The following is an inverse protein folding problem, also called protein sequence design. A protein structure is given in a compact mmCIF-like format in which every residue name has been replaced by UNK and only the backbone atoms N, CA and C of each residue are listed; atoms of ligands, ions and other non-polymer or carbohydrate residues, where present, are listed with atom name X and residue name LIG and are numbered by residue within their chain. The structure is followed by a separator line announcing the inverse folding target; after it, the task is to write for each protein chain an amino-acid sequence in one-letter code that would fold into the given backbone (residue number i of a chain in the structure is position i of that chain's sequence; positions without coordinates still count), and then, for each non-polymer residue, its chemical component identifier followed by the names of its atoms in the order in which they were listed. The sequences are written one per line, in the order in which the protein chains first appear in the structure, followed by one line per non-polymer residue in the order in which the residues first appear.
data_IF_752981568727
#
_entry.id   IF_752981568727
#
_cell.length_a   1.000
_cell.length_b   1.000
_cell.length_c   1.000
_cell.angle_alpha   90.00
_cell.angle_beta   90.00
_cell.angle_gamma   90.00
#
_symmetry.space_group_name_H-M   'P 1'
#
loop_
_entity.id
_entity.type
_entity.pdbx_description
1 polymer ?
#
# COMPACT_ATOMS: atom_id res chain seq x y z
N UNK A 1 3.37 -20.81 36.40
CA UNK A 1 2.13 -20.47 35.91
C UNK A 1 1.07 -18.81 36.21
N UNK A 2 1.12 -18.17 35.78
CA UNK A 2 0.30 -17.07 36.08
C UNK A 2 -1.12 -17.04 36.30
N UNK A 3 -1.48 -16.19 36.52
CA UNK A 3 -3.00 -16.75 37.88
C UNK A 3 -3.89 -16.23 36.72
N UNK A 4 -4.53 -16.94 36.16
CA UNK A 4 -6.04 -16.56 35.11
C UNK A 4 -6.56 -16.19 36.20
N UNK A 5 -7.03 -14.66 35.16
CA UNK A 5 -7.38 -13.52 35.25
C UNK A 5 -9.02 -13.60 35.32
N UNK A 6 -10.03 -13.92 36.37
CA UNK A 6 -11.60 -14.10 36.33
C UNK A 6 -12.04 -12.69 35.53
N UNK A 7 -12.36 -13.09 34.45
CA UNK A 7 -13.17 -12.10 33.55
C UNK A 7 -14.68 -12.23 34.14
N UNK A 8 -14.70 -10.61 34.66
CA UNK A 8 -16.47 -10.52 35.04
C UNK A 8 -17.45 -10.77 34.19
N UNK A 9 -18.37 -11.51 34.96
CA UNK A 9 -19.46 -12.00 33.88
C UNK A 9 -19.99 -10.59 33.29
N UNK A 10 -20.19 -10.83 31.94
CA UNK A 10 -21.27 -9.75 31.05
C UNK A 10 -22.45 -9.05 32.23
N UNK A 11 -23.27 -8.04 32.14
CA UNK A 11 -24.52 -7.84 32.85
C UNK A 11 -25.73 -7.76 32.69
N UNK A 12 -25.98 -9.15 31.39
CA UNK A 12 -27.28 -9.64 30.75
C UNK A 12 -27.31 -11.24 31.15
N UNK A 13 -25.79 -12.03 31.54
CA UNK A 13 -26.01 -13.06 31.12
C UNK A 13 -26.19 -13.85 30.27
N UNK A 14 -25.88 -13.20 28.81
CA UNK A 14 -25.76 -13.37 27.81
C UNK A 14 -24.43 -13.48 27.56
N UNK A 15 -23.73 -14.27 26.90
CA UNK A 15 -22.46 -14.95 27.06
C UNK A 15 -21.97 -14.69 25.22
N UNK A 16 -20.72 -13.50 25.21
CA UNK A 16 -20.47 -13.25 24.03
C UNK A 16 -20.08 -14.05 22.83
N UNK A 17 -19.62 -15.32 23.31
CA UNK A 17 -18.92 -16.51 22.88
C UNK A 17 -20.16 -17.53 22.12
N UNK A 18 -21.02 -17.46 22.62
CA UNK A 18 -22.19 -18.48 22.48
C UNK A 18 -23.65 -17.87 22.05
N UNK A 19 -23.70 -16.41 21.94
CA UNK A 19 -24.83 -15.60 21.46
C UNK A 19 -24.73 -16.20 20.01
N UNK A 20 -26.36 -16.73 19.71
CA UNK A 20 -26.56 -17.01 18.01
C UNK A 20 -27.66 -16.32 17.44
N UNK A 21 -28.78 -16.06 18.68
CA UNK A 21 -29.95 -15.23 17.75
C UNK A 21 -29.51 -13.97 17.80
N UNK A 22 -30.30 -12.85 16.57
CA UNK A 22 -29.85 -11.56 16.30
C UNK A 22 -30.62 -11.03 17.16
N UNK A 23 -31.52 -10.82 17.84
CA UNK A 23 -31.87 -10.19 19.03
C UNK A 23 -31.10 -10.06 20.18
N UNK A 24 -30.38 -11.31 20.51
CA UNK A 24 -29.76 -11.28 21.48
C UNK A 24 -28.15 -10.59 21.23
N UNK A 25 -27.84 -11.13 20.21
CA UNK A 25 -26.63 -9.71 19.43
C UNK A 25 -27.16 -8.37 19.44
N UNK A 26 -27.89 -8.22 19.21
CA UNK A 26 -28.45 -6.79 19.40
C UNK A 26 -28.86 -5.92 20.69
N UNK A 27 -29.02 -6.89 21.59
CA UNK A 27 -28.95 -6.17 22.87
C UNK A 27 -27.68 -6.14 23.85
N UNK A 28 -26.54 -7.65 23.25
CA UNK A 28 -25.10 -7.25 23.39
C UNK A 28 -24.62 -6.21 23.10
N UNK A 29 -24.56 -5.79 21.54
CA UNK A 29 -23.94 -4.70 21.20
C UNK A 29 -24.66 -3.17 21.70
N UNK A 30 -26.23 -3.19 22.33
CA UNK A 30 -26.30 -2.00 22.95
C UNK A 30 -25.89 -2.02 24.24
N UNK A 31 -25.22 -2.85 24.90
CA UNK A 31 -24.09 -2.75 26.23
C UNK A 31 -22.75 -2.28 25.83
N UNK A 32 -22.42 -2.06 24.30
CA UNK A 32 -21.15 -1.52 23.82
C UNK A 32 -19.98 -3.04 23.86
N UNK A 33 -20.99 -4.23 23.84
CA UNK A 33 -20.20 -5.69 24.05
C UNK A 33 -20.51 -6.31 22.77
N UNK A 34 -18.94 -6.20 22.00
CA UNK A 34 -19.30 -7.06 20.51
C UNK A 34 -19.37 -8.40 20.40
N UNK A 35 -20.05 -9.44 19.97
CA UNK A 35 -20.30 -10.81 19.93
C UNK A 35 -18.66 -11.06 19.21
N UNK A 36 -18.24 -12.31 19.88
CA UNK A 36 -16.89 -13.16 19.25
C UNK A 36 -16.98 -13.87 18.32
N UNK A 37 -16.37 -13.67 16.83
CA UNK A 37 -16.62 -14.31 15.58
C UNK A 37 -17.94 -14.06 14.96
N UNK A 38 -18.28 -15.13 14.02
CA UNK A 38 -19.08 -15.43 12.96
C UNK A 38 -20.07 -16.09 14.15
N UNK A 39 -21.78 -16.20 13.10
CA UNK A 39 -22.45 -16.87 14.02
C UNK A 39 -22.54 -18.22 14.07
N UNK A 40 -21.98 -18.97 13.22
CA UNK A 40 -21.10 -20.14 12.64
C UNK A 40 -20.26 -20.77 14.00
N UNK A 41 -19.17 -20.18 14.00
CA UNK A 41 -18.46 -19.98 15.45
C UNK A 41 -19.49 -20.36 16.89
N UNK A 42 -19.90 -19.23 16.80
CA UNK A 42 -20.81 -19.19 18.20
C UNK A 42 -21.97 -20.84 18.22
N UNK A 43 -22.46 -20.91 17.50
CA UNK A 43 -23.33 -22.32 16.95
C UNK A 43 -22.65 -23.46 17.39
N UNK A 44 -21.45 -23.62 16.63
CA UNK A 44 -20.44 -25.11 16.74
C UNK A 44 -19.94 -24.93 17.91
N UNK A 45 -19.58 -23.32 18.74
CA UNK A 45 -18.91 -23.78 20.19
C UNK A 45 -20.05 -23.93 21.54
N UNK A 46 -21.32 -24.14 21.24
CA UNK A 46 -22.69 -23.88 21.88
C UNK A 46 -22.93 -25.48 21.87
N UNK A 47 -22.62 -26.52 20.79
CA UNK A 47 -23.20 -27.55 20.49
C UNK A 47 -22.08 -28.90 20.33
N UNK A 48 -20.97 -27.65 19.75
CA UNK A 48 -19.85 -29.29 20.24
C UNK A 48 -18.92 -29.42 21.64
N UNK A 49 -18.79 -30.53 21.39
CA UNK A 49 -17.54 -31.13 22.85
C UNK A 49 -16.11 -30.13 23.26
N UNK A 50 -15.82 -28.82 21.98
CA UNK A 50 -14.82 -27.69 22.58
C UNK A 50 -13.38 -28.45 22.89
N UNK A 51 -13.55 -29.77 21.36
CA UNK A 51 -11.86 -30.08 22.02
C UNK A 51 -11.34 -29.24 20.61
N UNK A 52 -9.50 -29.21 21.22
CA UNK A 52 -9.13 -28.36 20.72
C UNK A 52 -8.77 -29.13 19.12
N UNK A 53 -8.85 -27.84 17.82
CA UNK A 53 -8.23 -28.36 16.80
C UNK A 53 -7.59 -29.79 16.48
N UNK A 54 -6.61 -29.38 17.25
CA UNK A 54 -5.58 -30.30 16.86
C UNK A 54 -5.43 -31.98 17.39
N UNK A 55 -6.69 -31.91 18.17
CA UNK A 55 -7.48 -33.12 18.84
C UNK A 55 -7.81 -33.85 18.68
N UNK A 56 -8.44 -33.37 16.91
CA UNK A 56 -9.79 -34.02 16.64
C UNK A 56 -9.45 -35.21 16.46
N UNK A 57 -10.04 -36.25 16.46
CA UNK A 57 -10.02 -37.92 16.36
C UNK A 57 -10.27 -38.67 15.26
N UNK A 58 -9.42 -37.84 13.88
CA UNK A 58 -9.63 -38.16 12.68
C UNK A 58 -8.23 -38.67 12.12
N UNK A 59 -7.97 -40.06 11.80
CA UNK A 59 -7.22 -40.71 11.76
C UNK A 59 -6.15 -40.47 10.56
N UNK A 60 -6.58 -40.37 9.60
CA UNK A 60 -5.47 -38.88 8.73
C UNK A 60 -5.25 -37.92 9.24
N UNK A 61 -6.14 -37.36 9.51
CA UNK A 61 -5.25 -36.35 10.33
C UNK A 61 -4.35 -36.42 11.37
N UNK A 62 -4.47 -37.11 12.59
CA UNK A 62 -3.29 -37.21 12.91
C UNK A 62 -1.82 -38.07 12.72
N UNK A 63 -2.64 -38.71 11.26
CA UNK A 63 -1.02 -39.59 10.71
C UNK A 63 -0.42 -37.93 10.16
N UNK A 64 -1.02 -37.54 9.26
CA UNK A 64 -0.63 -36.83 8.77
C UNK A 64 0.05 -35.35 9.67
N UNK A 65 -0.27 -35.17 10.96
CA UNK A 65 0.61 -34.47 11.58
C UNK A 65 1.62 -34.94 12.60
N UNK A 66 1.74 -36.42 12.83
CA UNK A 66 2.70 -37.06 12.77
C UNK A 66 3.89 -36.62 12.22
N UNK A 67 3.61 -37.16 11.12
CA UNK A 67 4.61 -36.83 9.80
C UNK A 67 5.40 -35.30 9.45
N UNK A 68 4.34 -34.39 9.82
CA UNK A 68 4.94 -33.10 9.86
C UNK A 68 5.64 -32.62 11.26
N UNK A 69 5.04 -33.43 12.47
CA UNK A 69 5.95 -33.16 13.57
C UNK A 69 7.42 -33.44 13.53
N UNK A 70 7.59 -34.63 13.20
CA UNK A 70 8.92 -35.49 12.60
C UNK A 70 9.49 -34.11 11.49
N UNK A 71 8.62 -33.79 10.84
CA UNK A 71 9.82 -32.93 10.04
C UNK A 71 9.95 -31.69 10.34
N UNK A 72 9.13 -30.93 11.27
CA UNK A 72 9.14 -30.32 12.15
C UNK A 72 10.36 -30.52 13.12
N UNK A 73 10.39 -31.46 13.90
CA UNK A 73 11.96 -32.18 14.56
C UNK A 73 13.31 -31.70 14.02
N UNK A 74 13.31 -32.32 12.47
CA UNK A 74 14.31 -32.66 11.81
C UNK A 74 14.96 -30.89 11.84
N UNK A 75 13.99 -29.80 11.21
CA UNK A 75 13.97 -28.51 10.86
C UNK A 75 14.68 -28.00 11.85
N UNK A 76 14.07 -28.17 13.44
CA UNK A 76 14.29 -27.78 14.58
C UNK A 76 16.18 -28.31 14.97
N UNK A 77 16.37 -29.15 14.63
CA UNK A 77 18.14 -29.53 14.84
C UNK A 77 18.57 -29.02 13.77
N UNK A 78 18.27 -29.21 12.52
CA UNK A 78 18.94 -27.81 11.33
C UNK A 78 19.47 -26.92 11.93
N UNK A 79 18.24 -25.96 12.68
CA UNK A 79 18.12 -24.94 12.92
C UNK A 79 19.06 -24.21 14.18
N UNK A 80 19.16 -25.56 15.17
CA UNK A 80 20.20 -25.75 16.36
C UNK A 80 21.74 -26.02 15.88
N UNK A 81 21.97 -26.34 14.85
CA UNK A 81 23.23 -26.69 13.65
C UNK A 81 23.98 -24.90 13.21
N UNK A 82 22.29 -24.86 12.61
CA UNK A 82 23.18 -23.65 11.76
C UNK A 82 23.33 -22.23 12.91
N UNK A 83 22.38 -22.60 13.80
CA UNK A 83 23.06 -21.45 14.47
C UNK A 83 24.18 -21.73 15.54
N UNK A 84 24.71 -22.73 15.68
CA UNK A 84 26.07 -22.86 16.21
C UNK A 84 27.25 -22.66 15.56
N UNK A 85 27.23 -22.99 14.28
CA UNK A 85 27.96 -22.57 12.76
C UNK A 85 27.99 -20.82 12.80
N UNK A 86 26.52 -20.29 12.94
CA UNK A 86 27.04 -18.87 13.01
C UNK A 86 27.44 -18.44 13.90
N UNK A 87 27.12 -18.54 14.94
CA UNK A 87 28.37 -18.37 16.37
C UNK A 87 29.61 -19.05 16.00
N UNK A 88 29.98 -19.72 15.64
CA UNK A 88 31.89 -19.97 15.57
C UNK A 88 32.08 -18.99 14.65
N UNK A 89 31.11 -19.14 13.43
CA UNK A 89 32.04 -18.12 12.68
C UNK A 89 31.69 -16.77 13.23
N UNK A 90 31.14 -15.98 13.69
CA UNK A 90 31.37 -14.87 14.55
C UNK A 90 32.60 -14.57 15.26
N UNK A 91 32.72 -15.82 15.86
CA UNK A 91 34.01 -15.83 16.85
C UNK A 91 35.14 -16.02 16.15
N UNK A 92 35.13 -16.64 15.00
CA UNK A 92 36.88 -16.41 14.30
C UNK A 92 37.20 -15.23 13.92
N UNK A 93 38.40 -15.32 14.14
CA UNK A 93 38.86 -14.70 13.63
C UNK A 93 39.15 -14.19 11.67
N UNK A 94 39.32 -13.22 11.42
CA UNK A 94 38.91 -12.34 10.16
C UNK A 94 39.93 -12.61 9.40
N UNK A 95 41.22 -12.96 9.45
CA UNK A 95 42.48 -13.77 9.29
C UNK A 95 42.30 -14.99 8.08
N UNK A 96 41.98 -15.97 9.27
CA UNK A 96 41.14 -17.51 8.54
C UNK A 96 40.13 -17.23 7.85
N UNK A 97 39.48 -16.29 7.44
CA UNK A 97 38.00 -16.29 6.99
C UNK A 97 38.24 -15.74 5.86
N UNK A 98 39.33 -15.55 4.98
CA UNK A 98 39.66 -14.83 3.70
C UNK A 98 39.21 -13.46 3.63
N UNK A 99 39.48 -12.63 4.70
CA UNK A 99 39.46 -11.12 4.60
C UNK A 99 37.58 -10.97 5.22
N UNK A 100 37.43 -9.88 5.90
CA UNK A 100 36.01 -9.42 6.32
C UNK A 100 34.66 -8.99 5.49
N UNK A 101 35.16 -9.31 4.42
CA UNK A 101 34.15 -8.89 3.50
C UNK A 101 33.63 -10.70 3.16
N UNK A 102 34.27 -11.45 2.99
CA UNK A 102 33.84 -12.79 2.43
C UNK A 102 33.51 -13.65 3.34
N UNK A 103 34.11 -13.45 5.25
CA UNK A 103 33.24 -13.45 6.68
C UNK A 103 31.83 -13.04 6.68
N UNK A 104 31.64 -11.53 6.35
CA UNK A 104 29.96 -10.82 6.22
C UNK A 104 29.42 -11.55 5.29
N UNK A 105 29.87 -11.70 3.79
CA UNK A 105 28.95 -12.63 3.13
C UNK A 105 28.43 -14.04 3.46
N UNK A 106 29.46 -14.62 3.65
CA UNK A 106 29.02 -16.12 4.51
C UNK A 106 28.17 -16.14 5.28
N UNK A 107 28.28 -15.03 6.67
CA UNK A 107 27.09 -15.02 7.47
C UNK A 107 25.95 -14.75 7.51
N UNK A 108 25.93 -13.63 5.94
CA UNK A 108 24.98 -12.97 5.69
C UNK A 108 23.79 -14.46 4.52
N UNK A 109 24.37 -14.90 3.93
CA UNK A 109 24.10 -16.34 3.41
C UNK A 109 23.59 -17.61 4.70
N UNK A 110 24.57 -17.70 5.63
CA UNK A 110 24.22 -18.49 6.84
C UNK A 110 22.70 -18.29 7.63
N UNK A 111 22.75 -16.95 7.66
CA UNK A 111 21.71 -15.92 8.34
C UNK A 111 20.03 -16.54 7.36
N UNK A 112 20.52 -16.03 6.23
CA UNK A 112 19.81 -16.28 5.06
C UNK A 112 18.59 -17.59 5.37
N UNK A 113 19.52 -18.04 5.02
CA UNK A 113 19.58 -20.40 5.76
C UNK A 113 18.47 -20.44 6.49
N UNK A 114 18.98 -19.51 7.62
CA UNK A 114 18.56 -19.61 8.82
C UNK A 114 17.38 -19.28 8.99
N UNK A 115 16.87 -18.19 7.98
CA UNK A 115 15.38 -17.67 8.05
C UNK A 115 14.58 -18.55 7.65
N UNK A 116 15.07 -19.17 6.10
CA UNK A 116 14.41 -20.07 5.33
C UNK A 116 13.98 -21.05 6.12
N UNK A 117 14.80 -21.81 7.20
CA UNK A 117 14.42 -23.01 8.02
C UNK A 117 13.75 -22.64 9.03
N UNK A 118 13.62 -21.45 9.56
CA UNK A 118 12.88 -21.24 10.81
C UNK A 118 11.25 -21.46 10.31
N UNK A 119 11.04 -20.43 8.55
CA UNK A 119 9.95 -20.83 7.63
C UNK A 119 9.12 -22.39 7.50
N UNK A 120 10.33 -22.84 7.45
CA UNK A 120 9.97 -24.28 6.82
C UNK A 120 9.48 -25.03 7.81
N UNK A 121 10.36 -24.83 9.34
CA UNK A 121 9.69 -25.71 10.43
C UNK A 121 8.32 -25.20 10.59
N UNK A 122 7.56 -24.44 10.21
CA UNK A 122 6.33 -23.56 10.97
C UNK A 122 5.16 -23.43 9.60
N UNK A 123 5.85 -23.72 8.14
CA UNK A 123 4.86 -23.72 7.17
C UNK A 123 4.08 -24.45 7.06
N UNK A 124 4.25 -25.95 7.30
CA UNK A 124 2.99 -26.82 7.39
C UNK A 124 1.75 -26.88 8.38
N UNK A 125 1.96 -26.06 9.54
CA UNK A 125 1.48 -25.88 10.79
C UNK A 125 -0.05 -25.38 10.65
N UNK A 126 -0.63 -26.63 10.51
CA UNK A 126 -2.07 -25.57 10.63
C UNK A 126 -2.96 -24.39 11.40
N UNK A 127 -2.47 -24.85 12.63
CA UNK A 127 -2.92 -23.34 13.35
C UNK A 127 -2.34 -21.80 13.12
N UNK A 128 -0.86 -22.43 12.59
CA UNK A 128 -0.04 -20.44 12.26
C UNK A 128 -0.81 -20.18 10.59
N UNK A 129 -1.16 -21.21 9.73
CA UNK A 129 -2.24 -21.14 8.64
C UNK A 129 -3.43 -20.43 9.16
N UNK A 130 -4.36 -21.32 9.90
CA UNK A 130 -5.59 -20.55 10.33
C UNK A 130 -5.41 -19.61 11.18
N UNK A 131 -4.53 -18.59 12.08
CA UNK A 131 -4.37 -17.67 12.81
C UNK A 131 -4.23 -16.58 11.82
N UNK A 132 -3.21 -17.00 10.38
CA UNK A 132 -2.91 -16.01 9.33
C UNK A 132 -4.13 -15.82 8.82
N UNK A 133 -4.73 -16.68 8.19
CA UNK A 133 -6.06 -16.41 7.84
C UNK A 133 -7.44 -15.30 8.08
N UNK A 134 -7.30 -15.88 9.75
CA UNK A 134 -7.83 -15.02 10.85
C UNK A 134 -7.64 -13.42 11.03
N UNK A 135 -5.91 -13.14 10.42
CA UNK A 135 -5.31 -11.95 10.70
C UNK A 135 -4.57 -11.35 12.38
N UNK A 136 -5.13 -12.86 12.79
CA UNK A 136 -4.47 -12.59 14.01
C UNK A 136 -2.71 -13.50 14.23
N UNK A 137 -1.93 -13.15 12.99
CA UNK A 137 -0.86 -13.63 12.84
C UNK A 137 0.29 -12.17 13.42
N UNK A 138 1.04 -12.76 13.65
CA UNK A 138 2.56 -11.79 14.32
C UNK A 138 3.38 -11.45 13.49
N UNK A 139 3.09 -10.35 13.25
CA UNK A 139 3.85 -10.14 12.27
C UNK A 139 5.78 -9.93 12.36
N UNK A 140 6.21 -9.95 13.52
CA UNK A 140 7.29 -10.02 13.92
C UNK A 140 7.80 -11.75 13.52
N UNK A 141 7.01 -12.64 13.69
CA UNK A 141 7.35 -13.76 13.57
C UNK A 141 8.04 -13.91 11.92
N UNK A 142 9.13 -14.29 11.38
CA UNK A 142 9.43 -14.62 10.04
C UNK A 142 8.14 -15.18 9.03
N UNK A 143 7.40 -16.22 9.65
CA UNK A 143 6.82 -16.98 8.88
C UNK A 143 5.43 -16.08 8.33
N UNK A 144 4.45 -15.28 9.45
CA UNK A 144 3.80 -14.60 9.49
C UNK A 144 3.39 -13.82 7.92
N UNK A 145 5.13 -13.19 8.26
CA UNK A 145 5.88 -11.99 7.22
C UNK A 145 5.97 -12.77 5.82
N UNK A 146 6.29 -14.27 5.38
CA UNK A 146 6.68 -14.69 4.54
C UNK A 146 4.82 -14.80 3.56
N UNK A 147 4.09 -15.44 4.51
CA UNK A 147 2.34 -15.82 3.88
C UNK A 147 2.07 -15.04 3.61
N UNK A 148 2.18 -13.24 4.34
CA UNK A 148 1.88 -12.08 4.18
C UNK A 148 2.18 -11.67 3.01
N UNK A 149 3.32 -11.69 2.25
CA UNK A 149 4.18 -11.46 1.31
C UNK A 149 3.89 -12.63 0.14
N UNK A 150 3.54 -13.88 0.62
CA UNK A 150 3.19 -14.84 -0.68
C UNK A 150 1.31 -14.16 -0.97
N UNK A 151 1.20 -14.14 -0.25
CA UNK A 151 -0.64 -14.00 -0.38
C UNK A 151 -0.75 -12.10 -1.29
N UNK A 152 0.34 -10.89 -0.75
CA UNK A 152 0.61 -10.06 -1.25
C UNK A 152 0.49 -10.37 -3.24
N UNK A 153 2.46 -10.99 -3.17
CA UNK A 153 2.52 -11.24 -4.46
C UNK A 153 1.38 -11.97 -5.32
N UNK A 154 0.87 -12.82 -4.97
CA UNK A 154 -0.57 -13.91 -5.82
C UNK A 154 -1.41 -12.79 -6.77
N UNK A 155 -1.58 -11.40 -6.02
CA UNK A 155 -2.60 -10.52 -6.53
C UNK A 155 -2.18 -9.68 -6.36
N UNK A 156 -2.45 -8.75 -4.76
CA UNK A 156 -2.22 -7.62 -4.93
C UNK A 156 -0.90 -6.75 -5.59
N UNK A 157 0.04 -7.15 -6.06
CA UNK A 157 1.49 -6.60 -6.16
C UNK A 157 0.94 -6.38 -8.03
N UNK A 158 0.15 -7.71 -8.33
CA UNK A 158 0.45 -8.10 -10.05
C UNK A 158 -1.01 -6.36 -10.67
N UNK A 159 -1.63 -6.22 -10.15
CA UNK A 159 -2.66 -5.29 -9.33
C UNK A 159 -1.97 -3.65 -9.53
N UNK A 160 -0.97 -3.80 -9.00
CA UNK A 160 -0.30 -2.14 -8.65
C UNK A 160 0.94 -2.39 -9.95
N UNK A 161 1.54 -3.57 -10.04
CA UNK A 161 2.45 -3.14 -11.03
C UNK A 161 1.89 -3.44 -12.76
N UNK A 162 0.43 -3.46 -12.51
CA UNK A 162 -0.22 -3.27 -14.14
C UNK A 162 -0.35 -2.18 -14.05
N UNK A 163 -1.33 -1.38 -12.97
CA UNK A 163 -1.25 -0.09 -12.49
C UNK A 163 0.12 0.97 -13.20
N UNK A 164 0.83 0.53 -12.20
CA UNK A 164 1.93 1.62 -12.91
C UNK A 164 2.67 1.21 -14.30
N UNK A 165 2.42 0.37 -14.73
CA UNK A 165 2.81 0.39 -16.34
C UNK A 165 1.78 1.08 -17.44
N UNK A 166 0.28 0.43 -17.06
CA UNK A 166 -0.40 1.27 -17.67
C UNK A 166 -0.77 2.90 -17.02
N UNK A 167 -0.87 3.32 -16.09
CA UNK A 167 -0.47 4.86 -16.06
C UNK A 167 0.91 5.38 -16.13
N UNK A 168 1.48 4.90 -16.87
CA UNK A 168 2.78 5.43 -16.77
C UNK A 168 3.86 6.14 -15.99
N UNK A 169 3.59 5.47 -14.84
CA UNK A 169 4.27 5.98 -13.68
C UNK A 169 5.72 5.96 -14.04
N UNK A 170 6.10 4.51 -14.03
CA UNK A 170 7.15 4.26 -15.20
C UNK A 170 7.28 4.53 -16.42
N UNK A 171 7.89 5.55 -17.06
CA UNK A 171 9.07 5.95 -16.77
C UNK A 171 9.11 7.62 -16.69
N UNK A 172 7.80 7.78 -15.90
CA UNK A 172 7.34 9.26 -16.20
C UNK A 172 7.62 10.20 -14.60
N UNK A 173 7.67 9.55 -14.04
CA UNK A 173 8.16 9.79 -12.24
C UNK A 173 9.47 9.30 -11.93
N UNK A 174 9.65 7.89 -12.29
CA UNK A 174 10.38 7.14 -11.98
C UNK A 174 11.25 6.40 -13.13
N UNK A 175 12.56 5.94 -13.66
CA UNK A 175 12.92 5.29 -14.80
C UNK A 175 12.39 3.81 -14.31
N UNK A 176 12.41 3.22 -13.54
CA UNK A 176 12.50 2.00 -12.88
C UNK A 176 11.99 1.95 -11.39
N UNK A 177 11.16 1.15 -11.71
CA UNK A 177 9.76 1.06 -9.89
C UNK A 177 9.33 -0.42 -9.92
N UNK A 178 10.01 -1.43 -9.23
CA UNK A 178 8.94 -2.49 -8.54
C UNK A 178 9.07 -2.20 -7.19
N UNK A 179 7.73 -2.66 -6.50
CA UNK A 179 7.26 -2.44 -5.22
C UNK A 179 7.81 -3.47 -4.62
N UNK A 180 8.01 -3.25 -3.71
CA UNK A 180 8.57 -4.75 -2.19
C UNK A 180 7.51 -4.21 -1.27
N UNK A 181 7.12 -3.22 -0.96
CA UNK A 181 5.87 -2.80 0.38
C UNK A 181 4.83 -3.17 -0.22
N UNK A 182 3.72 -3.36 0.39
CA UNK A 182 2.23 -3.37 0.51
C UNK A 182 2.00 -1.74 0.61
N UNK A 183 0.86 -1.00 -0.09
CA UNK A 183 0.66 0.05 0.28
C UNK A 183 -0.79 0.07 0.01
N UNK A 184 -2.04 0.69 1.11
CA UNK A 184 -3.09 0.38 0.72
C UNK A 184 -3.47 1.98 1.00
N UNK A 185 -4.40 2.62 0.53
CA UNK A 185 -5.14 3.65 0.40
C UNK A 185 -6.36 3.82 1.43
N UNK A 186 -6.14 4.84 2.24
CA UNK A 186 -7.99 5.20 2.19
C UNK A 186 -8.01 6.53 2.74
N UNK A 187 -9.25 7.20 1.95
CA UNK A 187 -9.60 8.72 2.58
C UNK A 187 -10.81 8.66 3.66
N UNK A 188 -10.60 8.87 4.54
CA UNK A 188 -11.90 8.79 6.03
C UNK A 188 -12.09 6.82 6.23
N UNK A 189 -13.42 7.08 5.45
CA UNK A 189 -13.80 5.24 5.98
C UNK A 189 -13.26 4.44 4.84
N UNK A 190 -13.22 5.33 3.19
CA UNK A 190 -13.50 4.36 2.29
C UNK A 190 -11.81 4.25 2.28
N UNK A 191 -12.04 2.71 1.74
CA UNK A 191 -10.61 2.05 1.14
C UNK A 191 -10.71 2.64 -0.29
N UNK A 192 -9.70 2.75 -1.06
CA UNK A 192 -9.61 3.26 -2.20
C UNK A 192 -8.62 2.32 -2.91
N UNK A 193 -9.06 1.79 -4.31
CA UNK A 193 -8.24 0.78 -4.96
C UNK A 193 -7.06 1.47 -6.18
N UNK A 194 -5.90 0.79 -6.09
CA UNK A 194 -5.17 1.62 -7.14
C UNK A 194 -5.76 2.47 -8.25
N UNK A 195 -5.40 3.44 -8.49
CA UNK A 195 -6.20 4.20 -9.93
C UNK A 195 -7.57 4.34 -9.84
N UNK A 196 -7.96 4.46 -8.55
CA UNK A 196 -9.67 4.76 -8.54
C UNK A 196 -9.64 6.28 -8.62
N UNK A 197 -10.77 6.61 -9.18
CA UNK A 197 -11.44 8.22 -9.30
C UNK A 197 -11.34 8.38 -7.90
N UNK A 198 -10.98 9.40 -6.88
CA UNK A 198 -11.52 10.20 -6.08
C UNK A 198 -11.98 11.46 -6.15
N UNK A 199 -13.40 12.11 -5.49
CA UNK A 199 -14.16 13.01 -5.57
C UNK A 199 -13.14 14.41 -4.97
N UNK A 200 -13.05 15.12 -4.95
CA UNK A 200 -12.35 16.62 -4.81
C UNK A 200 -12.89 16.44 -3.12
N UNK A 201 -14.12 16.27 -2.48
CA UNK A 201 -14.56 16.84 -1.11
C UNK A 201 -13.95 15.59 -0.03
N UNK A 202 -13.72 14.26 -0.71
CA UNK A 202 -13.30 13.27 -0.22
C UNK A 202 -11.95 12.78 0.20
N UNK A 203 -10.81 13.62 -1.14
CA UNK A 203 -9.47 13.99 -1.13
C UNK A 203 -8.98 15.27 -0.70
N UNK A 204 -10.21 15.99 0.08
CA UNK A 204 -9.69 17.63 0.90
C UNK A 204 -8.93 17.21 2.21
N UNK A 205 -9.03 15.53 2.67
CA UNK A 205 -8.65 15.26 4.03
C UNK A 205 -7.71 14.59 3.15
N UNK A 206 -6.87 14.83 4.59
CA UNK A 206 -4.97 13.47 3.96
C UNK A 206 -5.42 12.38 4.13
N UNK A 207 -5.33 11.48 3.22
CA UNK A 207 -5.15 10.49 3.52
C UNK A 207 -4.58 9.54 4.94
N UNK A 208 -5.06 7.91 4.68
CA UNK A 208 -4.77 7.33 5.41
C UNK A 208 -3.83 6.12 4.50
N UNK A 209 -2.85 5.87 5.00
CA UNK A 209 -1.88 4.81 4.36
C UNK A 209 -1.72 3.56 5.34
N UNK A 210 -1.92 2.58 4.54
CA UNK A 210 -1.42 0.93 5.30
C UNK A 210 -0.76 0.69 5.22
N UNK A 211 0.70 1.04 5.46
CA UNK A 211 2.15 0.11 4.69
C UNK A 211 2.79 -0.82 5.17
N UNK A 212 2.05 -2.24 4.74
CA UNK A 212 2.95 -3.15 5.30
C UNK A 212 4.28 -3.71 4.71
N UNK A 213 5.35 -3.77 5.58
CA UNK A 213 6.72 -4.51 5.12
C UNK A 213 6.96 -5.72 5.49
N UNK A 214 7.96 -6.42 4.39
CA UNK A 214 7.60 -7.73 4.56
C UNK A 214 9.08 -8.06 5.05
N UNK A 215 9.98 -7.04 5.24
CA UNK A 215 11.21 -7.47 5.43
C UNK A 215 11.15 -7.44 7.54
N UNK A 216 12.26 -7.72 8.12
CA UNK A 216 12.12 -7.62 9.79
C UNK A 216 12.94 -6.06 9.84
N UNK A 217 12.62 -5.62 11.10
CA UNK A 217 13.28 -4.52 11.68
C UNK A 217 12.24 -3.45 11.40
N UNK A 218 12.69 -2.23 12.33
CA UNK A 218 12.11 -0.75 12.49
C UNK A 218 13.16 -0.03 11.72
N UNK A 219 12.50 1.09 10.65
CA UNK A 219 13.14 1.67 9.78
C UNK A 219 12.88 2.85 9.27
N UNK A 220 12.66 3.95 8.88
CA UNK A 220 12.23 5.56 8.72
C UNK A 220 12.05 4.85 7.11
N UNK A 221 10.83 5.59 6.64
CA UNK A 221 10.55 6.41 5.69
C UNK A 221 10.08 7.30 5.34
N UNK A 222 10.07 8.19 4.30
CA UNK A 222 9.78 9.54 3.56
C UNK A 222 8.30 8.93 2.79
N UNK A 223 7.50 10.53 2.87
CA UNK A 223 5.95 9.60 2.30
C UNK A 223 6.08 11.20 0.87
N UNK A 224 6.02 10.93 -0.13
CA UNK A 224 5.74 12.19 -0.93
C UNK A 224 4.59 11.72 -1.82
N UNK A 225 3.75 13.00 -2.13
CA UNK A 225 2.67 12.83 -3.19
C UNK A 225 2.88 13.72 -4.01
N UNK A 226 2.69 12.90 -5.60
CA UNK A 226 3.13 13.89 -6.46
C UNK A 226 1.84 13.85 -7.78
N UNK A 227 1.58 14.91 -7.78
CA UNK A 227 1.08 15.14 -9.08
C UNK A 227 1.80 14.88 -10.34
N UNK A 228 1.20 14.26 -11.35
CA UNK A 228 2.53 13.74 -12.58
C UNK A 228 1.69 15.39 -13.76
N UNK A 229 0.34 15.48 -13.59
CA UNK A 229 -0.05 15.86 -14.78
C UNK A 229 -0.81 17.23 -14.71
N UNK A 230 0.12 18.22 -14.05
CA UNK A 230 -0.31 19.46 -13.75
C UNK A 230 -0.41 20.39 -15.03
N UNK A 231 -1.05 20.58 -15.81
CA UNK A 231 -0.84 21.40 -17.42
C UNK A 231 -0.42 22.67 -16.96
N UNK A 232 0.54 23.04 -17.91
CA UNK A 232 1.53 24.33 -18.14
C UNK A 232 1.31 25.02 -19.38
N UNK A 233 -0.13 26.02 -19.50
CA UNK A 233 -0.13 26.45 -20.85
C UNK A 233 0.95 27.06 -22.22
N UNK A 234 1.96 27.82 -21.05
CA UNK A 234 3.43 28.45 -21.48
C UNK A 234 3.79 28.07 -22.23
N UNK A 235 4.21 26.46 -21.83
CA UNK A 235 5.30 25.42 -22.53
C UNK A 235 4.87 24.16 -22.97
N UNK A 236 3.26 24.18 -23.52
CA UNK A 236 2.25 23.09 -24.05
C UNK A 236 3.07 22.16 -23.41
N UNK A 237 2.84 21.75 -22.30
CA UNK A 237 3.48 20.59 -21.30
C UNK A 237 2.87 20.51 -20.06
N UNK A 238 3.28 19.48 -19.26
CA UNK A 238 3.02 18.64 -17.99
C UNK A 238 4.31 18.96 -17.35
N UNK A 239 3.48 19.61 -16.04
CA UNK A 239 4.63 19.96 -14.99
C UNK A 239 4.65 18.59 -13.46
N UNK A 240 4.96 18.45 -12.82
CA UNK A 240 4.99 17.61 -11.96
C UNK A 240 4.66 18.73 -10.11
N UNK A 241 3.84 18.19 -9.25
CA UNK A 241 3.45 19.33 -8.19
C UNK A 241 3.49 18.19 -7.01
N UNK A 242 4.05 18.23 -5.82
CA UNK A 242 4.07 17.95 -4.77
C UNK A 242 2.94 18.38 -3.70
N UNK A 243 2.18 17.73 -3.33
CA UNK A 243 1.19 17.84 -2.92
C UNK A 243 1.08 17.55 -1.43
N UNK A 244 2.57 16.60 -0.59
CA UNK A 244 2.16 16.29 0.42
C UNK A 244 4.12 15.83 0.42
N UNK A 245 4.39 16.31 1.54
CA UNK A 245 6.00 15.83 1.72
C UNK A 245 6.35 14.96 3.59
N UNK A 246 6.33 13.89 4.10
CA UNK A 246 7.03 14.11 5.21
C UNK A 246 7.98 13.28 5.14
N UNK A 247 8.70 13.12 6.11
CA UNK A 247 10.25 12.23 6.10
C UNK A 247 10.01 11.19 8.17
N UNK A 248 11.08 10.60 7.96
CA UNK A 248 11.54 9.77 9.23
C UNK A 248 10.80 9.60 9.92
N UNK A 249 9.38 8.91 9.55
CA UNK A 249 8.52 8.27 9.98
C UNK A 249 8.78 7.02 10.18
N UNK A 250 8.63 6.49 11.71
CA UNK A 250 8.93 4.92 12.12
C UNK A 250 7.85 4.00 11.44
N UNK A 251 8.50 3.21 10.82
CA UNK A 251 7.55 1.62 10.61
C UNK A 251 7.93 0.70 10.94
N UNK A 252 7.21 -0.15 10.79
CA UNK A 252 7.39 -1.71 11.24
C UNK A 252 6.42 -2.66 10.42
N UNK A 253 6.72 -4.13 10.77
CA UNK A 253 6.11 -5.10 10.14
C UNK A 253 4.97 -5.45 10.93
N UNK A 254 4.87 -4.52 12.37
CA UNK A 254 3.91 -4.40 13.29
C UNK A 254 3.11 -3.29 13.45
N UNK A 255 3.92 -1.94 12.70
CA UNK A 255 3.57 -0.81 12.91
C UNK A 255 3.17 -0.52 11.63
N UNK A 256 2.08 -0.77 10.85
CA UNK A 256 1.74 -0.39 9.47
C UNK A 256 0.62 0.83 9.09
N UNK A 257 0.10 0.91 10.05
CA UNK A 257 -0.81 2.25 10.33
C UNK A 257 -0.40 3.93 10.14
N UNK A 258 -0.20 4.58 9.06
CA UNK A 258 0.28 5.47 8.57
C UNK A 258 -0.82 6.89 8.12
N UNK A 259 -1.48 7.42 8.84
CA UNK A 259 -2.15 8.66 8.99
C UNK A 259 -1.90 10.26 8.47
N UNK A 260 -2.05 10.56 7.56
CA UNK A 260 -1.07 11.45 7.02
C UNK A 260 -1.39 12.72 7.89
N UNK A 261 -2.72 12.75 8.19
CA UNK A 261 -3.23 13.77 9.34
C UNK A 261 -2.53 13.61 10.62
N UNK A 262 -1.94 12.98 10.80
CA UNK A 262 -1.35 12.65 12.30
C UNK A 262 0.58 12.60 12.11
N UNK A 263 0.93 13.35 11.23
CA UNK A 263 2.68 13.76 10.55
C UNK A 263 2.98 14.72 12.01
N UNK A 264 3.82 14.62 12.44
CA UNK A 264 4.28 15.65 13.73
C UNK A 264 5.22 16.76 12.91
N UNK A 265 5.22 17.67 13.19
CA UNK A 265 6.28 19.27 12.81
C UNK A 265 7.18 18.72 12.77
N UNK A 266 7.50 18.22 13.41
CA UNK A 266 9.48 17.52 12.91
C UNK A 266 9.72 16.72 11.81
N UNK A 267 8.52 16.00 11.25
CA UNK A 267 8.48 14.87 9.95
C UNK A 267 8.08 15.45 8.57
N UNK A 268 6.71 16.26 9.08
CA UNK A 268 6.26 17.12 7.63
C UNK A 268 7.36 18.12 7.41
N UNK A 269 7.50 18.48 5.71
CA UNK A 269 8.36 18.78 5.11
C UNK A 269 7.29 19.63 4.12
N UNK A 270 6.07 19.39 3.57
CA UNK A 270 5.37 20.37 2.55
C UNK A 270 3.62 19.59 3.03
N UNK A 271 2.92 20.40 4.21
CA UNK A 271 1.59 20.13 3.71
C UNK A 271 1.03 19.59 3.30
N UNK A 272 -0.39 19.04 3.61
CA UNK A 272 -1.25 18.18 2.66
C UNK A 272 -2.33 19.32 1.78
N UNK A 273 -1.75 19.38 0.57
CA UNK A 273 -2.19 20.12 -0.57
C UNK A 273 -3.57 19.65 -0.60
N UNK A 274 -4.77 19.83 -0.97
CA UNK A 274 -5.87 19.07 -1.77
C UNK A 274 -5.69 18.94 -2.74
N UNK A 275 -5.55 17.04 -3.50
CA UNK A 275 -6.02 17.25 -4.76
C UNK A 275 -6.90 17.97 -5.33
N UNK A 276 -6.45 18.56 -6.61
CA UNK A 276 -7.03 19.39 -7.67
C UNK A 276 -6.81 19.62 -9.25
N UNK A 277 -7.77 19.29 -9.94
CA UNK A 277 -7.74 19.29 -11.88
C UNK A 277 -8.55 20.62 -11.93
N UNK A 278 -7.75 21.63 -12.95
CA UNK A 278 -8.76 22.70 -13.40
C UNK A 278 -9.67 21.53 -14.67
N UNK A 279 -11.27 22.30 -15.24
CA UNK A 279 -11.59 22.09 -15.67
C UNK A 279 -11.42 22.07 -17.23
N UNK A 280 -11.85 20.80 -17.47
CA UNK A 280 -11.56 20.71 -18.93
C UNK A 280 -9.98 20.03 -19.37
N UNK A 281 -8.61 20.09 -18.40
CA UNK A 281 -7.90 19.30 -18.24
C UNK A 281 -8.11 17.65 -18.12
N UNK A 282 -7.64 16.79 -19.02
CA UNK A 282 -7.53 15.29 -18.45
C UNK A 282 -7.30 15.24 -16.70
N UNK A 283 -7.79 13.96 -16.53
CA UNK A 283 -7.36 13.33 -14.91
C UNK A 283 -5.98 13.49 -14.51
N UNK A 284 -5.89 13.98 -13.33
CA UNK A 284 -4.57 13.91 -12.66
C UNK A 284 -4.39 12.60 -11.90
N UNK A 285 -2.77 12.42 -12.22
CA UNK A 285 -2.58 11.09 -11.67
C UNK A 285 -1.59 11.05 -10.48
N UNK A 286 -2.15 11.14 -9.07
CA UNK A 286 -1.67 11.20 -8.02
C UNK A 286 -0.79 10.09 -7.37
N UNK A 287 0.37 9.83 -7.14
CA UNK A 287 1.23 9.02 -6.85
C UNK A 287 1.56 9.30 -5.72
N UNK A 288 1.67 7.95 -4.68
CA UNK A 288 1.77 8.36 -3.05
C UNK A 288 2.96 7.02 -3.25
N UNK A 289 4.48 7.70 -3.14
CA UNK A 289 5.68 6.85 -3.52
C UNK A 289 5.88 7.38 -1.47
N UNK A 290 6.04 5.90 -1.42
CA UNK A 290 6.49 5.29 0.09
C UNK A 290 8.15 5.10 -0.18
N UNK A 291 9.05 5.81 0.35
CA UNK A 291 10.93 5.52 -0.16
C UNK A 291 11.21 5.24 1.75
N UNK A 292 12.16 4.33 1.34
CA UNK A 292 12.90 3.79 2.63
C UNK A 292 14.01 4.12 2.85
N UNK A 293 14.73 5.27 3.82
CA UNK A 293 15.57 5.46 4.36
C UNK A 293 16.68 4.84 4.60
N UNK A 294 18.04 5.11 4.35
CA UNK A 294 19.31 4.31 4.84
C UNK A 294 18.87 4.05 6.70
N UNK A 295 19.51 2.82 6.72
CA UNK A 295 19.66 3.02 8.45
C UNK A 295 20.35 3.72 9.21
N UNK A 296 19.94 4.43 10.01
CA UNK A 296 20.21 5.29 10.89
C UNK A 296 20.38 6.52 10.50
N UNK A 297 19.47 6.51 9.17
CA UNK A 297 20.16 8.17 8.40
C UNK A 297 18.72 9.02 8.96
N UNK A 298 18.77 9.96 9.30
CA UNK A 298 17.29 10.40 9.83
C UNK A 298 17.77 12.20 8.66
N UNK A 299 16.23 12.77 8.15
CA UNK A 299 16.65 13.90 7.14
C UNK A 299 16.79 15.02 7.49
N UNK A 300 16.95 16.15 8.05
CA UNK A 300 16.69 17.32 7.92
C UNK A 300 15.67 17.94 7.90
N UNK A 301 14.47 18.01 8.10
CA UNK A 301 13.21 18.65 7.70
C UNK A 301 13.47 20.19 7.38
N UNK A 302 14.28 20.52 8.50
CA UNK A 302 14.30 22.40 8.53
C UNK A 302 15.10 22.52 7.33
N UNK A 303 16.05 21.94 6.41
CA UNK A 303 16.37 22.42 5.39
C UNK A 303 16.11 21.91 3.91
N UNK A 304 14.80 20.70 4.08
CA UNK A 304 13.89 19.89 3.33
C UNK A 304 13.02 20.97 2.78
N UNK A 305 12.59 22.17 3.82
CA UNK A 305 11.78 22.79 4.28
C UNK A 305 12.18 24.22 2.71
N UNK A 306 12.97 24.37 3.27
CA UNK A 306 13.83 25.71 1.86
C UNK A 306 14.25 25.34 0.94
N UNK A 307 14.83 23.92 0.86
CA UNK A 307 15.15 23.52 -0.82
C UNK A 307 13.85 22.61 -1.16
N UNK A 308 12.92 22.33 -1.00
CA UNK A 308 11.84 21.88 -1.86
C UNK A 308 10.87 22.81 -2.46
N UNK A 309 10.41 23.36 -2.90
CA UNK A 309 9.03 23.91 -3.58
C UNK A 309 7.82 22.70 -3.75
N UNK A 310 6.96 23.03 -4.23
CA UNK A 310 5.50 22.46 -4.45
C UNK A 310 5.73 22.34 -5.88
N UNK A 311 6.13 23.43 -6.54
CA UNK A 311 6.02 23.39 -7.57
C UNK A 311 7.47 22.57 -8.98
N UNK A 312 7.36 22.02 -9.58
CA UNK A 312 8.05 21.13 -10.49
C UNK A 312 9.11 20.28 -9.62
N UNK A 313 8.63 19.90 -8.59
CA UNK A 313 8.87 18.30 -7.76
C UNK A 313 9.23 17.43 -8.51
N UNK A 314 10.64 17.02 -8.66
CA UNK A 314 11.33 15.65 -9.09
C UNK A 314 11.33 14.56 -8.18
N UNK A 315 10.70 13.68 -8.03
CA UNK A 315 10.94 12.24 -7.28
C UNK A 315 12.29 12.19 -7.52
N UNK A 316 12.92 12.05 -8.88
CA UNK A 316 14.12 11.07 -9.22
C UNK A 316 15.04 12.46 -8.47
N UNK A 317 15.11 13.37 -8.40
CA UNK A 317 16.39 14.53 -7.65
C UNK A 317 16.28 13.62 -6.48
N UNK A 318 14.57 13.97 -5.68
CA UNK A 318 14.93 13.64 -4.34
C UNK A 318 15.26 12.33 -3.97
N UNK A 319 15.23 11.35 -4.47
CA UNK A 319 15.37 10.13 -4.58
C UNK A 319 17.38 9.62 -4.57
N UNK A 320 17.59 10.03 -5.56
CA UNK A 320 19.43 10.43 -5.72
C UNK A 320 19.88 11.21 -4.73
N UNK A 321 19.18 12.69 -4.69
CA UNK A 321 19.94 13.31 -3.36
C UNK A 321 19.66 12.72 -1.91
N UNK A 322 18.89 11.92 -1.66
CA UNK A 322 18.80 11.70 -0.25
C UNK A 322 19.32 10.74 -0.20
N UNK A 323 19.59 9.78 -0.88
CA UNK A 323 20.11 7.96 -1.41
C UNK A 323 18.84 7.01 -0.69
N UNK A 324 17.20 7.89 -0.93
CA UNK A 324 16.08 6.88 -0.29
C UNK A 324 15.92 5.52 -1.47
N UNK A 325 15.12 4.93 -1.05
CA UNK A 325 14.75 3.80 -1.77
C UNK A 325 13.29 3.92 -1.84
N UNK A 326 12.95 3.76 -3.48
CA UNK A 326 11.34 3.63 -3.36
C UNK A 326 10.62 2.11 -3.49
N UNK A 327 10.01 2.10 -2.24
CA UNK A 327 9.07 0.56 -1.86
C UNK A 327 7.87 0.28 -2.47
N UNK A 328 6.87 0.97 -1.98
CA UNK A 328 5.56 1.03 -2.15
C UNK A 328 4.86 1.91 -2.70
N UNK A 329 3.63 1.73 -3.15
CA UNK A 329 2.96 3.04 -4.05
C UNK A 329 1.59 2.92 -3.95
N UNK A 330 1.30 3.93 -3.66
CA UNK A 330 -0.44 4.18 -3.60
C UNK A 330 -1.19 4.86 -4.75
N UNK A 331 -1.83 4.91 -5.45
CA UNK A 331 -2.02 5.66 -6.45
C UNK A 331 -3.92 5.73 -6.61
N UNK A 332 -4.08 7.11 -7.02
CA UNK A 332 -5.38 7.36 -7.68
C UNK A 332 -5.25 8.14 -8.48
N UNK A 333 -7.04 8.60 -9.07
CA UNK A 333 -6.83 9.72 -9.83
C UNK A 333 -8.00 10.84 -9.22
N UNK A 334 -8.08 12.35 -10.01
CA UNK A 334 -8.74 13.31 -9.31
C UNK A 334 -9.26 13.65 -10.91
N UNK A 335 -10.65 14.21 -11.26
CA UNK A 335 -10.90 15.36 -12.24
C UNK A 335 -12.01 15.96 -11.61
N UNK A 336 -11.98 17.30 -12.61
CA UNK A 336 -12.91 18.23 -12.62
C UNK A 336 -14.20 17.93 -12.01
N UNK A 337 -14.55 18.31 -10.93
CA UNK A 337 -16.17 17.20 -10.54
C UNK A 337 -16.48 18.42 -10.04
N UNK A 338 -18.05 18.64 -9.23
CA UNK A 338 -18.97 19.86 -8.72
C UNK A 338 -18.64 20.38 -7.29
N UNK A 339 -17.61 19.53 -6.43
CA UNK A 339 -16.99 20.31 -5.53
C UNK A 339 -15.31 20.73 -5.63
N UNK A 340 -14.77 20.69 -6.94
CA UNK A 340 -13.61 20.88 -7.03
C UNK A 340 -13.36 22.74 -6.79
N UNK A 341 -14.02 23.33 -7.26
CA UNK A 341 -14.48 24.69 -6.72
C UNK A 341 -14.72 25.16 -5.51
N UNK A 342 -15.19 24.55 -5.03
CA UNK A 342 -15.34 25.00 -3.21
C UNK A 342 -14.34 24.38 -2.46
N UNK A 343 -13.63 23.22 -2.97
CA UNK A 343 -12.33 23.30 -2.01
C UNK A 343 -11.13 23.94 -2.62
N UNK A 344 -11.13 24.30 -3.24
CA UNK A 344 -10.11 25.11 -4.15
C UNK A 344 -10.09 26.52 -3.48
N UNK A 345 -11.41 27.22 -3.43
CA UNK A 345 -11.47 28.04 -2.80
C UNK A 345 -11.28 28.18 -1.06
N UNK A 346 -11.85 27.29 -0.66
CA UNK A 346 -11.32 26.78 1.05
C UNK A 346 -10.16 26.93 0.95
N UNK A 347 -9.37 25.94 0.35
CA UNK A 347 -7.54 25.92 0.88
C UNK A 347 -6.79 26.99 -0.20
N UNK A 348 -7.78 28.17 -0.77
CA UNK A 348 -7.07 29.21 -1.10
C UNK A 348 -6.17 29.04 -1.94
N UNK A 349 -6.48 27.77 -3.55
CA UNK A 349 -5.86 27.45 -4.20
C UNK A 349 -6.48 28.61 -5.71
N UNK A 350 -5.70 29.20 -6.15
CA UNK A 350 -6.03 29.89 -7.58
C UNK A 350 -6.41 28.81 -9.01
N UNK A 351 -7.03 29.68 -9.60
CA UNK A 351 -7.34 28.76 -11.27
C UNK A 351 -8.44 27.59 -11.39
N UNK A 352 -9.76 28.11 -9.89
CA UNK A 352 -10.83 27.55 -10.41
C UNK A 352 -11.91 28.14 -11.32
N UNK A 353 -11.81 29.57 -11.55
CA UNK A 353 -12.36 29.81 -12.68
C UNK A 353 -11.64 29.82 -13.98
N UNK A 354 -10.85 28.88 -14.10
CA UNK A 354 -10.42 28.36 -15.67
C UNK A 354 -10.62 27.56 -16.21
N UNK A 355 -10.74 27.60 -17.32
CA UNK A 355 -11.59 25.90 -18.70
C UNK A 355 -10.31 26.02 -19.55
N UNK A 356 -9.61 24.71 -19.75
CA UNK A 356 -9.08 24.47 -20.70
C UNK A 356 -10.01 23.78 -21.80
N UNK A 357 -9.67 24.24 -23.02
CA UNK A 357 -10.52 23.62 -23.95
C UNK A 357 -9.24 22.94 -25.14
N UNK A 358 -9.76 21.80 -25.50
CA UNK A 358 -8.85 21.10 -26.97
C UNK A 358 -8.35 22.19 -28.07
N UNK A 359 -7.49 22.59 -28.22
CA UNK A 359 -6.53 23.26 -29.20
C UNK A 359 -7.35 22.64 -30.37
N UNK A 360 -8.19 23.35 -31.63
CA UNK A 360 -8.38 22.90 -32.43
C UNK A 360 -7.21 23.37 -33.26
N UNK A 361 -7.53 22.15 -33.85
CA UNK A 361 -5.88 22.06 -35.61
C UNK A 361 -7.05 22.49 -36.53
N UNK A 362 -6.66 23.32 -37.51
CA UNK A 362 -7.49 23.73 -38.99
C UNK A 362 -7.28 22.96 -39.61
N UNK A 363 -7.74 22.44 -40.63
CA UNK A 363 -7.25 21.75 -41.61
C UNK A 363 -6.26 22.32 -42.63
N UNK A 364 -4.87 22.03 -42.61
CA UNK A 364 -3.75 22.13 -43.82
C UNK A 364 -4.20 22.05 -44.98
N UNK A 365 -5.41 22.10 -45.54
CA UNK A 365 -5.80 22.20 -46.79
C UNK A 365 -6.56 23.33 -47.43
N UNK A 366 -6.04 24.08 -48.09
CA UNK A 366 -6.84 24.97 -48.16
C UNK A 366 -8.16 24.68 -48.90
N UNK A 367 -9.37 25.24 -48.49
CA UNK A 367 -10.51 25.29 -49.25
C UNK A 367 -10.29 25.68 -50.61
N UNK A 368 -11.32 23.74 -51.28
CA UNK A 368 -10.79 24.09 -52.64
C UNK A 368 -12.70 24.09 -52.94
N UNK A 369 -12.23 24.46 -54.19
CA UNK A 369 -13.75 24.62 -54.95
C UNK A 369 -14.49 23.34 -55.01
N UNK A 370 -15.73 22.91 -54.75
CA UNK A 370 -16.42 21.65 -54.91
C UNK A 370 -16.54 21.01 -56.21
N UNK A 371 -15.93 19.92 -56.06
CA UNK A 371 -15.84 18.64 -57.63
C UNK A 371 -17.04 18.22 -57.89
N UNK A 372 -17.56 17.49 -58.78
CA UNK A 372 -18.84 16.81 -59.40
C UNK A 372 -19.59 17.45 -59.95
N UNK A 373 -20.73 16.79 -60.72
CA UNK A 373 -21.75 17.68 -61.86
C UNK A 373 -22.68 18.77 -61.11
N UNK A 374 -23.26 17.42 -59.45
CA UNK A 374 -23.95 18.44 -58.80
C UNK A 374 -23.55 19.75 -58.25
N UNK A 375 -22.64 19.48 -58.00
CA UNK A 375 -21.33 20.69 -57.18
C UNK A 375 -21.59 21.82 -57.62
N UNK A 376 -21.18 21.69 -59.46
CA UNK A 376 -21.09 22.43 -60.20
C UNK A 376 -22.26 23.18 -60.38
N UNK A 377 -23.23 22.66 -60.12
CA UNK A 377 -25.12 23.02 -60.78
C UNK A 377 -25.73 23.21 -59.82
N UNK A 378 -25.22 23.38 -58.23
CA UNK A 378 -25.62 23.84 -56.95
C UNK A 378 -26.01 25.50 -56.86
N UNK A 379 -25.63 25.89 -58.08
CA UNK A 379 -25.75 27.57 -58.05
C UNK A 379 -27.73 27.43 -58.61
N UNK A 380 -28.12 28.95 -58.36
CA UNK A 380 -29.82 28.89 -58.68
C UNK A 380 -29.99 29.38 -60.08
N UNK A 381 -28.78 29.64 -61.17
CA UNK A 381 -28.59 29.51 -62.38
C UNK A 381 -29.20 28.12 -62.92
N UNK A 382 -28.89 26.50 -62.18
CA UNK A 382 -29.07 25.56 -62.77
C UNK A 382 -30.54 25.03 -62.02
N UNK A 383 -31.31 26.04 -61.32
CA UNK A 383 -32.77 25.50 -60.77
C UNK A 383 -33.46 24.41 -61.47
N UNK A 384 -33.45 24.80 -62.72
CA UNK A 384 -34.01 24.05 -63.69
C UNK A 384 -33.75 22.23 -63.77
N UNK A 385 -32.61 22.07 -63.48
CA UNK A 385 -32.11 20.44 -63.57
C UNK A 385 -31.32 19.99 -62.00
N UNK A 386 -31.81 20.90 -60.65
CA UNK A 386 -32.61 20.43 -59.95
C UNK A 386 -34.11 19.56 -59.72
N UNK A 387 -33.72 18.27 -59.75
CA UNK A 387 -35.22 17.20 -59.87
C UNK A 387 -35.41 17.50 -58.30
#
# INVERSE_FOLDING_TARGET
MPPCQKTEAPPSGLDPETVVRPENERKLMRQGIMPVGSRRRRAALKNSANVPFEQLPYQCFQEARKVLQADREEKLEMIAKERLRIKNLEAQDVSISGGERQKQTRLDSMRRHLEWLKIQADINDPLIKKRFEDGEGDMNKPIYRYLADRKWREYQRKVIVQRIEQFSIVPDLLPHFEPTAEVRLAFQSRNVQPGDYVDSRVSEFPARLKVQVFDKGERLVSVAVVDADVPNVENDNFNTRCHYLATNIPISPTKDSLPLSKADESQLVLPWLPPFSQKGSPYHRYSIFVSEQKPGQTLDVAALKELYQRDRFSLRSFKDRHGVKPIGLGLFRSEWDEGTKEVMQRAGIEGWDIEFKRTRIPALKPKQKARGWEARHASDKYKSLRR
#
